data_IF_784752343570
#
_entry.id   IF_784752343570
#
_cell.length_a   1.000
_cell.length_b   1.000
_cell.length_c   1.000
_cell.angle_alpha   90.00
_cell.angle_beta   90.00
_cell.angle_gamma   90.00
#
_symmetry.space_group_name_H-M   'P 1'
#
loop_
_entity.id
_entity.type
_entity.pdbx_description
1 polymer ?
#
# COMPACT_ATOMS: atom_id res chain seq x y z
N UNK A 1 -21.50 3.85 -4.66
CA UNK A 1 -21.50 2.85 -3.58
C UNK A 1 -22.58 1.68 -4.31
N UNK A 2 -24.03 1.79 -4.65
CA UNK A 2 -25.44 1.01 -5.15
C UNK A 2 -24.84 0.86 -6.65
N UNK A 3 -24.13 1.71 -7.92
CA UNK A 3 -23.70 1.58 -8.61
C UNK A 3 -22.68 -0.06 -9.52
N UNK A 4 -22.04 -1.00 -8.33
CA UNK A 4 -21.15 -1.45 -8.68
C UNK A 4 -21.38 -2.78 -7.99
N UNK A 5 -22.48 -2.86 -6.86
CA UNK A 5 -22.80 -3.90 -6.19
C UNK A 5 -24.34 -4.51 -6.53
N UNK A 6 -24.61 -5.61 -7.30
CA UNK A 6 -26.19 -5.89 -6.52
C UNK A 6 -26.41 -6.05 -5.34
N UNK A 7 -27.79 -5.34 -5.57
CA UNK A 7 -28.42 -5.00 -4.37
C UNK A 7 -29.12 -6.30 -3.67
N UNK A 8 -29.27 -7.55 -4.05
CA UNK A 8 -29.02 -8.93 -3.17
C UNK A 8 -27.92 -9.25 -2.10
N UNK A 9 -26.42 -8.97 -3.00
CA UNK A 9 -25.23 -9.14 -2.56
C UNK A 9 -24.70 -8.18 -1.53
N UNK A 10 -25.40 -7.12 -1.44
CA UNK A 10 -25.21 -6.11 -0.49
C UNK A 10 -26.04 -6.40 0.38
N UNK A 11 -27.10 -6.42 0.31
CA UNK A 11 -28.12 -6.66 1.51
C UNK A 11 -27.25 -8.08 2.32
N UNK A 12 -26.95 -9.56 1.59
CA UNK A 12 -26.32 -10.60 1.94
C UNK A 12 -25.51 -9.92 3.25
N UNK A 13 -24.29 -9.33 2.59
CA UNK A 13 -23.03 -8.75 3.13
C UNK A 13 -23.48 -7.53 4.62
N UNK A 14 -24.61 -7.12 4.34
CA UNK A 14 -25.35 -6.49 5.64
C UNK A 14 -25.85 -6.96 6.74
N UNK A 15 -26.65 -7.74 6.44
CA UNK A 15 -27.17 -9.16 6.92
C UNK A 15 -25.86 -10.35 8.01
N UNK A 16 -24.94 -10.17 7.00
CA UNK A 16 -23.61 -11.36 7.93
C UNK A 16 -22.54 -9.50 8.46
N UNK A 17 -22.79 -9.02 8.24
CA UNK A 17 -22.05 -7.80 9.17
C UNK A 17 -22.87 -7.79 10.72
N UNK A 18 -24.28 -7.29 10.31
CA UNK A 18 -24.60 -7.63 11.53
C UNK A 18 -25.32 -8.52 12.36
N UNK A 19 -24.73 -10.09 12.07
CA UNK A 19 -24.97 -11.52 12.88
C UNK A 19 -23.70 -11.72 13.48
N UNK A 20 -22.39 -11.28 12.10
CA UNK A 20 -21.31 -12.15 13.21
C UNK A 20 -19.94 -10.85 13.57
N UNK A 21 -20.48 -9.38 12.63
CA UNK A 21 -19.11 -8.54 12.96
C UNK A 21 -18.82 -7.96 11.97
N UNK A 22 -18.58 -9.59 10.72
CA UNK A 22 -17.66 -9.22 9.80
C UNK A 22 -18.40 -9.91 8.61
N UNK A 23 -18.14 -9.50 7.28
CA UNK A 23 -18.80 -10.53 6.15
C UNK A 23 -17.95 -12.00 5.91
N UNK A 24 -18.26 -12.97 5.62
CA UNK A 24 -17.31 -14.18 4.97
C UNK A 24 -16.74 -13.57 3.86
N UNK A 25 -17.38 -13.00 2.98
CA UNK A 25 -17.14 -12.86 1.55
C UNK A 25 -17.37 -11.55 1.14
N UNK A 26 -16.13 -10.91 0.23
CA UNK A 26 -16.70 -9.63 -0.09
C UNK A 26 -17.00 -9.50 -1.29
N UNK A 27 -18.16 -8.90 -1.60
CA UNK A 27 -19.24 -8.80 -2.53
C UNK A 27 -18.65 -8.53 -4.07
N UNK A 28 -18.92 -9.18 -4.85
CA UNK A 28 -18.77 -9.05 -6.27
C UNK A 28 -18.80 -7.18 -6.97
N UNK A 29 -17.56 -7.19 -7.16
CA UNK A 29 -17.71 -5.62 -7.95
C UNK A 29 -17.24 -4.47 -6.32
N UNK A 30 -17.04 -5.17 -5.39
CA UNK A 30 -15.87 -4.46 -4.42
C UNK A 30 -14.38 -5.23 -3.81
N UNK A 31 -14.23 -6.23 -4.90
CA UNK A 31 -13.25 -7.31 -4.51
C UNK A 31 -11.95 -6.06 -4.77
N UNK A 32 -11.18 -6.27 -3.77
CA UNK A 32 -9.97 -4.93 -3.87
C UNK A 32 -8.56 -5.59 -3.31
N UNK A 33 -7.79 -5.68 -3.55
CA UNK A 33 -6.22 -6.12 -3.22
C UNK A 33 -6.21 -5.29 -1.42
N UNK A 34 -6.31 -3.93 -1.40
CA UNK A 34 -6.45 -3.04 -0.30
C UNK A 34 -7.24 -2.03 -0.50
N UNK A 35 -7.79 -2.13 0.56
CA UNK A 35 -9.01 -0.90 0.76
C UNK A 35 -8.84 -0.25 1.60
N UNK A 36 -8.49 1.26 1.83
CA UNK A 36 -8.44 2.44 2.85
C UNK A 36 -9.75 2.98 3.24
N UNK A 37 -9.68 3.14 4.77
CA UNK A 37 -11.01 3.27 5.59
C UNK A 37 -10.39 4.76 5.97
N UNK A 38 -11.20 6.04 5.70
CA UNK A 38 -10.38 7.38 6.64
C UNK A 38 -9.26 7.93 6.03
N UNK A 39 -9.15 7.61 4.84
CA UNK A 39 -7.84 8.44 3.95
C UNK A 39 -8.03 9.07 4.16
N UNK A 40 -7.68 10.26 4.70
CA UNK A 40 -7.75 11.91 4.60
C UNK A 40 -6.54 12.45 3.19
N UNK A 41 -7.04 12.76 2.28
CA UNK A 41 -6.15 13.53 1.66
C UNK A 41 -6.06 14.81 1.46
N UNK A 42 -4.87 15.89 1.19
CA UNK A 42 -4.43 16.59 0.78
C UNK A 42 -3.90 17.50 -0.19
N UNK A 43 -4.30 18.38 -0.93
CA UNK A 43 -3.34 18.79 -2.07
C UNK A 43 -1.58 18.89 -1.81
N UNK A 44 -0.53 18.84 -1.83
CA UNK A 44 0.62 19.67 -1.98
C UNK A 44 1.19 20.01 -2.98
N UNK A 45 1.18 21.51 -3.01
CA UNK A 45 1.30 22.22 -3.87
C UNK A 45 3.07 22.26 -4.63
N UNK A 46 3.46 22.05 -3.43
CA UNK A 46 5.42 22.11 -3.83
C UNK A 46 5.57 20.69 -4.57
N UNK A 47 4.95 19.17 -4.60
CA UNK A 47 5.07 18.33 -5.18
C UNK A 47 4.36 17.69 -6.32
N UNK A 48 3.24 18.82 -6.63
CA UNK A 48 2.36 18.67 -7.23
C UNK A 48 1.16 17.20 -7.51
N UNK A 49 1.05 17.33 -5.82
CA UNK A 49 0.35 15.36 -5.91
C UNK A 49 -0.68 15.52 -4.91
N UNK A 50 -1.58 14.41 -4.71
CA UNK A 50 -2.35 14.32 -3.65
C UNK A 50 -1.75 13.31 -2.64
N UNK A 51 -1.56 13.68 -1.39
CA UNK A 51 -1.40 13.14 0.01
C UNK A 51 -1.85 12.47 0.96
N UNK A 52 -1.93 11.55 1.06
CA UNK A 52 -2.43 11.69 2.82
C UNK A 52 -1.82 12.20 4.23
N UNK A 53 -2.98 12.72 4.80
CA UNK A 53 -2.28 13.15 6.20
C UNK A 53 -3.01 12.54 7.14
N UNK A 54 -2.04 12.27 8.04
CA UNK A 54 -2.53 11.15 9.32
C UNK A 54 -2.47 9.66 9.03
N UNK A 55 -3.14 8.62 10.41
CA UNK A 55 -2.79 7.74 10.37
C UNK A 55 -3.97 7.01 8.80
N UNK A 56 -3.74 5.95 8.32
CA UNK A 56 -4.08 5.45 7.21
C UNK A 56 -4.90 4.35 7.84
N UNK A 57 -6.14 4.15 7.69
CA UNK A 57 -6.91 3.58 7.74
C UNK A 57 -7.03 1.86 6.79
N UNK A 58 -6.65 0.74 7.32
CA UNK A 58 -6.78 -0.19 6.74
C UNK A 58 -7.59 -1.16 6.89
N UNK A 59 -8.83 -1.19 5.93
CA UNK A 59 -10.10 -1.93 6.15
C UNK A 59 -10.05 -3.72 5.85
N UNK A 60 -9.57 -3.30 4.32
CA UNK A 60 -9.62 -4.89 4.21
C UNK A 60 -8.07 -5.60 3.21
N UNK A 61 -7.79 -6.61 3.35
CA UNK A 61 -6.64 -6.69 2.46
C UNK A 61 -6.85 -8.56 1.70
N UNK A 62 -7.40 -8.09 0.59
CA UNK A 62 -8.09 -9.10 -0.11
C UNK A 62 -9.15 -9.64 0.36
N UNK A 63 -10.08 -11.01 0.85
CA UNK A 63 -10.99 -10.82 1.57
C UNK A 63 -10.73 -10.92 3.28
N UNK A 64 -9.59 -10.93 3.41
CA UNK A 64 -9.48 -11.05 4.87
C UNK A 64 -9.77 -8.69 5.75
N UNK A 65 -10.70 -9.29 6.87
CA UNK A 65 -11.23 -7.43 7.34
C UNK A 65 -9.97 -7.54 8.44
N UNK A 66 -9.51 -6.64 8.55
CA UNK A 66 -8.21 -6.26 9.00
C UNK A 66 -8.51 -4.74 9.92
N UNK A 67 -9.22 -3.95 9.37
CA UNK A 67 -9.90 -2.77 10.25
C UNK A 67 -8.88 -2.28 11.41
N UNK A 68 -7.43 -1.71 10.90
CA UNK A 68 -6.48 -1.10 11.74
C UNK A 68 -6.04 0.16 11.39
N UNK A 69 -5.52 0.85 11.93
CA UNK A 69 -5.04 2.52 11.65
C UNK A 69 -3.41 2.52 12.01
N UNK A 70 -3.06 2.14 10.69
CA UNK A 70 -1.71 2.69 11.08
C UNK A 70 -0.40 3.60 10.37
N UNK A 71 0.29 3.84 10.81
CA UNK A 71 1.14 4.57 10.63
C UNK A 71 1.73 4.51 8.97
N UNK A 72 1.79 5.83 8.37
CA UNK A 72 2.27 5.54 6.59
C UNK A 72 1.84 6.97 5.88
N UNK A 73 1.93 7.03 4.92
CA UNK A 73 0.97 7.81 3.89
C UNK A 73 0.63 6.94 2.13
N UNK A 74 -0.06 7.35 1.74
CA UNK A 74 -0.40 7.26 0.13
C UNK A 74 -0.29 8.92 -0.58
N UNK A 75 0.26 8.79 -1.49
CA UNK A 75 0.41 9.60 -2.36
C UNK A 75 0.23 9.26 -3.96
N UNK A 76 -0.54 10.28 -4.82
CA UNK A 76 -0.59 10.43 -5.94
C UNK A 76 -0.35 11.29 -6.56
N UNK A 77 1.10 11.07 -7.59
CA UNK A 77 1.13 12.09 -8.54
C UNK A 77 0.99 11.84 -9.95
N UNK A 78 -0.03 12.91 -10.37
CA UNK A 78 -0.25 13.16 -11.80
C UNK A 78 0.32 13.67 -12.60
N UNK A 79 1.18 12.98 -13.75
CA UNK A 79 2.22 13.62 -14.35
C UNK A 79 1.90 13.27 -15.96
N UNK A 80 2.32 14.06 -16.98
CA UNK A 80 1.72 13.81 -18.53
C UNK A 80 2.80 12.48 -19.03
N UNK A 81 3.87 12.04 -18.07
CA UNK A 81 4.40 11.22 -18.72
C UNK A 81 4.02 9.35 -18.40
N UNK A 82 2.99 9.57 -17.31
CA UNK A 82 2.86 8.60 -16.51
C UNK A 82 2.36 9.06 -15.41
N UNK A 83 1.05 8.54 -14.27
CA UNK A 83 1.37 8.61 -13.27
C UNK A 83 2.07 7.86 -12.20
N UNK A 84 2.33 8.46 -10.86
CA UNK A 84 3.29 8.06 -9.99
C UNK A 84 2.38 7.57 -8.97
N UNK A 85 2.36 7.09 -7.99
CA UNK A 85 1.64 6.07 -6.90
C UNK A 85 3.18 6.00 -5.87
N UNK A 86 2.56 6.28 -4.61
CA UNK A 86 3.61 5.67 -3.74
C UNK A 86 2.52 5.27 -2.26
N UNK A 87 2.57 4.27 -1.87
CA UNK A 87 1.89 3.76 -0.61
C UNK A 87 3.27 3.43 0.74
N UNK A 88 3.03 3.59 1.60
CA UNK A 88 4.15 3.68 2.56
C UNK A 88 3.46 3.40 3.77
N UNK A 89 3.41 2.04 4.34
CA UNK A 89 2.91 1.50 5.62
C UNK A 89 3.59 1.28 6.06
N UNK A 90 3.97 1.85 7.86
CA UNK A 90 4.39 1.32 8.63
C UNK A 90 3.77 0.32 9.86
N UNK A 91 4.23 -0.46 10.33
CA UNK A 91 3.86 -0.97 11.90
C UNK A 91 4.38 -1.19 12.56
N UNK A 92 5.90 -0.99 12.35
CA UNK A 92 7.56 -0.65 13.15
C UNK A 92 8.56 -0.38 11.97
N UNK A 93 9.44 0.36 12.78
CA UNK A 93 10.81 0.72 12.71
C UNK A 93 10.86 -0.57 11.37
N UNK A 94 11.05 -1.38 11.84
CA UNK A 94 11.51 -2.86 10.70
C UNK A 94 10.44 -3.89 10.60
N UNK A 95 9.24 -3.34 10.50
CA UNK A 95 8.30 -3.55 9.92
C UNK A 95 7.18 -2.83 9.30
N UNK A 96 7.70 -3.07 7.80
CA UNK A 96 6.94 -2.23 6.61
C UNK A 96 6.54 -2.53 5.66
N UNK A 97 5.46 -1.76 4.52
CA UNK A 97 5.54 -2.00 3.32
C UNK A 97 5.73 -1.29 2.23
N UNK A 98 6.25 -0.95 0.93
CA UNK A 98 6.45 -0.02 0.37
C UNK A 98 6.01 -0.35 -1.45
N UNK A 99 5.05 0.31 -1.75
CA UNK A 99 4.19 -0.18 -2.87
C UNK A 99 4.77 1.17 -3.48
N UNK A 100 5.59 1.17 -4.50
CA UNK A 100 6.35 2.09 -5.67
C UNK A 100 5.79 2.18 -6.89
N UNK A 101 5.07 2.59 -7.57
CA UNK A 101 4.32 2.66 -8.67
C UNK A 101 4.68 3.89 -9.52
N UNK A 102 5.31 3.54 -10.44
CA UNK A 102 5.71 4.62 -11.43
C UNK A 102 5.90 3.72 -12.95
N UNK A 103 5.05 4.45 -14.15
CA UNK A 103 5.04 4.43 -15.52
C UNK A 103 4.74 2.76 -15.88
N UNK A 104 3.98 2.15 -15.02
CA UNK A 104 3.70 0.76 -15.49
C UNK A 104 5.01 -0.21 -14.43
N UNK A 105 5.77 0.03 -13.91
CA UNK A 105 6.37 -0.63 -12.99
C UNK A 105 5.95 -0.03 -11.65
N UNK A 106 5.27 -1.42 -11.09
CA UNK A 106 5.29 -1.49 -9.69
C UNK A 106 6.73 -2.07 -8.62
N UNK A 107 7.45 -1.33 -7.67
CA UNK A 107 8.57 -2.05 -7.23
C UNK A 107 7.88 -1.79 -5.68
N UNK A 108 8.08 -2.94 -4.90
CA UNK A 108 7.48 -3.29 -3.44
C UNK A 108 8.70 -3.50 -2.91
N UNK A 109 8.73 -3.30 -1.48
CA UNK A 109 9.98 -3.27 -0.80
C UNK A 109 9.20 -3.66 0.84
N UNK A 110 9.80 -4.85 1.58
CA UNK A 110 9.34 -4.90 2.69
C UNK A 110 10.32 -5.67 3.43
N UNK A 111 10.83 -6.13 4.78
CA UNK A 111 11.41 -6.70 5.19
C UNK A 111 10.86 -8.29 5.35
N UNK A 112 9.39 -8.50 5.30
CA UNK A 112 8.41 -9.92 5.39
C UNK A 112 8.70 -10.79 4.33
N UNK A 113 9.97 -11.62 4.53
CA UNK A 113 10.18 -12.53 3.17
C UNK A 113 8.99 -13.22 2.43
N UNK A 114 8.13 -13.30 3.24
CA UNK A 114 6.64 -14.54 3.42
C UNK A 114 6.15 -13.40 1.72
N UNK A 115 6.12 -11.79 2.06
CA UNK A 115 5.51 -11.55 1.07
C UNK A 115 6.45 -10.93 -0.18
N UNK A 116 8.36 -11.12 -0.13
CA UNK A 116 9.16 -10.23 -1.28
C UNK A 116 9.46 -11.90 -1.76
N UNK A 117 9.37 -12.89 -1.32
CA UNK A 117 10.17 -14.47 -2.17
C UNK A 117 8.84 -15.11 -2.95
N UNK A 118 7.91 -14.95 -2.74
CA UNK A 118 6.80 -15.44 -4.35
C UNK A 118 7.18 -14.30 -5.07
N UNK A 119 7.46 -13.12 -5.01
CA UNK A 119 7.50 -12.25 -5.83
C UNK A 119 8.52 -12.69 -6.81
N UNK A 120 10.00 -13.05 -5.98
CA UNK A 120 10.94 -13.11 -6.61
C UNK A 120 11.28 -14.67 -7.00
N UNK A 121 10.70 -15.31 -6.93
CA UNK A 121 10.57 -16.99 -7.13
C UNK A 121 10.17 -16.94 -8.50
N UNK A 122 8.80 -15.72 -9.07
CA UNK A 122 8.40 -15.72 -10.31
C UNK A 122 9.34 -15.37 -11.50
N UNK A 123 9.20 -15.94 -12.74
CA UNK A 123 9.86 -15.00 -13.98
C UNK A 123 9.39 -14.04 -14.76
N UNK A 124 10.15 -13.56 -15.12
CA UNK A 124 9.54 -11.45 -15.27
C UNK A 124 8.38 -11.71 -16.01
N UNK A 125 8.34 -13.00 -17.11
CA UNK A 125 7.32 -12.89 -18.50
C UNK A 125 5.90 -12.72 -17.26
N UNK A 126 6.04 -13.71 -15.80
CA UNK A 126 5.02 -13.61 -15.25
C UNK A 126 4.62 -13.18 -13.98
N UNK A 127 5.86 -12.04 -13.77
CA UNK A 127 5.37 -10.65 -13.14
C UNK A 127 4.68 -9.34 -13.70
N UNK A 128 4.32 -9.78 -14.89
CA UNK A 128 3.04 -8.63 -15.66
C UNK A 128 1.99 -9.48 -15.19
N UNK A 129 1.03 -8.31 -14.79
CA UNK A 129 -0.49 -7.64 -14.31
C UNK A 129 -1.04 -8.14 -15.95
N UNK A 130 -1.66 -8.97 -16.34
CA UNK A 130 -2.73 -8.79 -17.26
C UNK A 130 -4.00 -8.04 -17.11
N UNK A 131 -4.26 -7.32 -17.68
CA UNK A 131 -5.66 -6.31 -17.17
C UNK A 131 -6.31 -6.24 -18.58
N UNK A 132 -7.70 -5.73 -18.16
CA UNK A 132 -8.74 -5.65 -19.28
C UNK A 132 -8.24 -4.53 -20.40
N UNK A 133 -8.89 -4.66 -21.39
CA UNK A 133 -8.74 -3.42 -22.71
C UNK A 133 -9.18 -1.89 -21.88
N UNK A 134 -8.15 -1.01 -22.47
CA UNK A 134 -8.56 -0.37 -21.53
C UNK A 134 -7.76 0.48 -20.15
N UNK A 135 -7.50 -0.31 -19.67
CA UNK A 135 -6.64 -0.85 -18.52
C UNK A 135 -5.03 -0.48 -18.90
N UNK A 136 -4.42 -0.10 -17.68
CA UNK A 136 -2.76 -0.32 -18.07
C UNK A 136 -1.68 -0.94 -17.48
N UNK A 137 -1.36 -2.29 -18.25
CA UNK A 137 -0.82 -3.26 -17.60
C UNK A 137 0.10 -2.57 -16.79
N UNK A 138 0.88 -3.49 -15.65
CA UNK A 138 2.26 -3.27 -15.07
C UNK A 138 2.53 -4.27 -14.46
N UNK A 139 3.92 -4.08 -14.30
CA UNK A 139 4.75 -5.57 -14.06
C UNK A 139 5.14 -5.02 -12.51
N UNK A 140 5.36 -6.23 -11.28
CA UNK A 140 6.04 -5.85 -10.48
C UNK A 140 6.95 -6.69 -9.99
N UNK A 141 7.76 -6.12 -9.02
CA UNK A 141 9.14 -6.41 -8.89
C UNK A 141 9.34 -6.23 -7.38
N UNK A 142 10.18 -6.75 -7.02
CA UNK A 142 10.73 -6.48 -5.43
C UNK A 142 12.04 -5.32 -5.60
N UNK A 143 11.24 -4.39 -5.15
CA UNK A 143 12.68 -3.01 -5.25
C UNK A 143 13.47 -3.11 -4.45
N UNK A 144 14.44 -2.09 -4.12
CA UNK A 144 15.72 -2.05 -3.16
C UNK A 144 15.49 -1.15 -1.78
N UNK A 145 16.53 -1.33 -1.45
CA UNK A 145 16.58 -0.64 0.11
C UNK A 145 16.20 1.25 -0.83
N UNK A 146 16.58 1.60 -1.74
CA UNK A 146 16.38 2.96 -2.01
C UNK A 146 14.57 3.08 -1.81
N UNK A 147 13.86 2.44 -2.40
CA UNK A 147 12.96 2.85 -2.80
C UNK A 147 12.04 2.41 -0.47
N UNK A 148 12.30 2.03 0.38
CA UNK A 148 12.35 2.18 1.33
C UNK A 148 12.83 3.71 2.21
N UNK A 149 14.11 4.36 1.56
CA UNK A 149 14.88 5.06 2.14
C UNK A 149 13.89 6.46 1.32
N UNK A 150 13.25 6.38 -0.01
CA UNK A 150 12.64 7.18 -0.36
C UNK A 150 11.23 7.42 0.34
N UNK A 151 11.01 5.93 0.45
CA UNK A 151 9.00 6.74 1.53
C UNK A 151 9.45 7.06 2.94
N UNK A 152 10.31 6.48 3.76
CA UNK A 152 10.47 7.12 4.62
C UNK A 152 11.02 8.46 5.02
N UNK A 153 12.08 9.42 4.05
CA UNK A 153 12.05 10.83 3.91
C UNK A 153 10.76 11.49 3.38
N UNK A 154 9.92 11.02 2.59
CA UNK A 154 8.86 11.43 2.50
C UNK A 154 7.99 11.64 3.45
N UNK A 155 7.97 10.49 4.43
CA UNK A 155 6.87 10.31 5.18
C UNK A 155 7.44 11.33 6.41
N UNK A 156 9.07 11.46 7.04
CA UNK A 156 9.26 12.57 7.51
C UNK A 156 8.60 14.08 7.27
N UNK A 157 9.14 14.28 5.56
CA UNK A 157 8.63 15.96 5.22
C UNK A 157 7.00 16.00 5.58
N UNK A 158 6.29 14.58 5.23
CA UNK A 158 4.80 14.92 5.57
C UNK A 158 4.40 15.23 6.94
N UNK A 159 4.80 14.66 7.79
CA UNK A 159 4.91 14.85 9.28
C UNK A 159 5.28 15.94 10.45
N UNK A 160 6.17 16.07 9.69
CA UNK A 160 7.77 16.74 10.64
C UNK A 160 8.13 16.48 11.19
N UNK A 161 8.04 14.84 11.43
CA UNK A 161 9.23 14.30 12.46
C UNK A 161 10.10 14.21 12.13
N UNK A 162 11.36 14.49 13.38
CA UNK A 162 12.47 14.77 12.95
C UNK A 162 13.65 12.96 12.68
N UNK A 163 14.34 12.73 11.83
CA UNK A 163 14.95 11.33 11.56
C UNK A 163 15.28 10.87 12.57
N UNK A 164 15.40 11.32 14.09
CA UNK A 164 16.38 11.08 14.69
C UNK A 164 16.62 9.03 15.33
N UNK A 165 15.38 8.70 15.21
CA UNK A 165 14.76 7.10 15.51
C UNK A 165 15.17 6.57 14.21
N UNK A 166 15.49 6.93 13.09
CA UNK A 166 15.58 5.60 12.32
C UNK A 166 17.79 5.54 12.00
N UNK A 167 18.53 6.62 12.27
CA UNK A 167 19.56 6.56 12.24
C UNK A 167 20.21 5.99 13.83
N UNK A 168 19.59 5.71 14.56
CA UNK A 168 20.39 4.93 15.80
C UNK A 168 19.73 3.71 15.73
N UNK A 169 18.61 3.07 14.99
CA UNK A 169 18.18 1.79 14.82
C UNK A 169 18.53 1.15 13.58
N UNK A 170 19.20 1.65 12.55
CA UNK A 170 19.96 1.12 10.99
C UNK A 170 21.55 1.17 11.97
N UNK A 171 21.88 1.74 12.64
CA UNK A 171 23.17 1.32 12.77
C UNK A 171 23.65 -0.08 13.65
N UNK A 172 22.21 0.43 14.69
CA UNK A 172 21.99 -1.30 15.34
C UNK A 172 22.05 -2.64 14.31
N UNK A 173 21.49 -2.32 13.53
CA UNK A 173 20.88 -3.35 12.81
C UNK A 173 22.50 -3.86 11.83
N UNK A 174 23.29 -2.82 11.20
CA UNK A 174 24.01 -3.53 10.60
C UNK A 174 25.23 -3.76 11.57
N UNK A 175 25.55 -3.71 12.89
CA UNK A 175 26.18 -4.26 13.62
C UNK A 175 25.85 -5.71 14.33
N UNK A 176 24.37 -5.78 13.91
CA UNK A 176 24.33 -7.05 14.53
C UNK A 176 24.11 -8.20 12.70
N UNK A 177 24.41 -7.87 11.56
CA UNK A 177 24.26 -8.35 10.35
C UNK A 177 26.24 -8.90 10.52
N UNK A 178 26.99 -8.44 11.11
CA UNK A 178 27.99 -8.33 10.70
C UNK A 178 29.00 -9.26 12.37
N UNK A 179 28.14 -9.87 12.63
CA UNK A 179 28.68 -10.74 13.86
C UNK A 179 28.07 -12.22 13.75
#
# INVERSE_FOLDING_TARGET
LYERVEQVEANTAINQIKLFGAMTQIPKGLESTISFHELKMKWDHKNRSFVSNGKIGIGNLGNTQVNKKVDGFVEIIKRNTGDWMMIYIELSPDKYYVFYYVRGAMQVSSHNSMFTDPINALKNRDRRIKVKAGQIPFNYLVGTRRELQRARDRYLEITGKKSAGYEEEETLIEDSETD
#
